data_IF_593999140519
#
_entry.id   IF_593999140519
#
_cell.length_a   1.000
_cell.length_b   1.000
_cell.length_c   1.000
_cell.angle_alpha   90.00
_cell.angle_beta   90.00
_cell.angle_gamma   90.00
#
_symmetry.space_group_name_H-M   'P 1'
#
loop_
_entity.id
_entity.type
_entity.pdbx_description
1 polymer ?
2 non-polymer ?
3 water ?
#
# COMPACT_ATOMS: atom_id res chain seq x y z
N UNK A 10 1.07 -24.19 -3.19
CA UNK A 10 2.33 -23.51 -3.62
C UNK A 10 3.17 -23.11 -2.41
N UNK A 11 4.46 -23.42 -2.45
CA UNK A 11 5.36 -23.08 -1.36
C UNK A 11 5.83 -21.64 -1.56
N UNK A 12 5.22 -20.71 -0.83
CA UNK A 12 5.57 -19.31 -0.94
C UNK A 12 6.96 -18.97 -0.42
N UNK A 13 7.57 -19.90 0.30
CA UNK A 13 8.91 -19.69 0.84
C UNK A 13 9.99 -20.04 -0.18
N UNK A 14 9.58 -20.57 -1.34
CA UNK A 14 10.54 -20.92 -2.37
C UNK A 14 11.33 -19.68 -2.75
N UNK A 15 12.65 -19.80 -2.82
CA UNK A 15 13.51 -18.68 -3.12
C UNK A 15 14.16 -18.65 -4.50
N UNK A 16 13.96 -19.71 -5.29
CA UNK A 16 14.56 -19.79 -6.60
C UNK A 16 13.57 -20.03 -7.73
N UNK A 17 13.67 -19.22 -8.78
CA UNK A 17 12.80 -19.35 -9.95
C UNK A 17 13.69 -19.57 -11.18
N UNK A 18 13.11 -20.09 -12.25
CA UNK A 18 13.89 -20.33 -13.46
C UNK A 18 14.16 -19.04 -14.24
N UNK A 19 15.14 -19.10 -15.12
CA UNK A 19 15.54 -17.93 -15.91
C UNK A 19 14.39 -17.27 -16.67
N UNK A 20 13.56 -18.07 -17.32
CA UNK A 20 12.44 -17.52 -18.09
C UNK A 20 11.49 -16.74 -17.19
N UNK A 21 11.20 -17.28 -16.02
CA UNK A 21 10.29 -16.61 -15.08
C UNK A 21 10.90 -15.29 -14.60
N UNK A 22 12.20 -15.31 -14.30
CA UNK A 22 12.88 -14.11 -13.85
C UNK A 22 12.80 -13.04 -14.94
N UNK A 23 12.90 -13.46 -16.20
CA UNK A 23 12.84 -12.52 -17.32
C UNK A 23 11.44 -11.91 -17.43
N UNK A 24 10.41 -12.74 -17.27
CA UNK A 24 9.03 -12.28 -17.36
C UNK A 24 8.76 -11.20 -16.32
N UNK A 25 9.18 -11.46 -15.09
CA UNK A 25 8.98 -10.51 -14.00
C UNK A 25 9.78 -9.23 -14.20
N UNK A 26 10.99 -9.37 -14.71
CA UNK A 26 11.85 -8.22 -14.95
C UNK A 26 11.22 -7.31 -16.01
N UNK A 27 10.73 -7.91 -17.09
CA UNK A 27 10.10 -7.14 -18.16
C UNK A 27 8.80 -6.53 -17.65
N UNK A 28 8.11 -7.27 -16.79
CA UNK A 28 6.86 -6.78 -16.22
C UNK A 28 7.10 -5.50 -15.42
N UNK A 29 8.11 -5.53 -14.57
CA UNK A 29 8.45 -4.37 -13.75
C UNK A 29 8.86 -3.20 -14.63
N UNK A 30 9.70 -3.47 -15.62
CA UNK A 30 10.15 -2.42 -16.50
C UNK A 30 9.01 -1.79 -17.28
N UNK A 31 8.07 -2.61 -17.76
CA UNK A 31 6.92 -2.09 -18.51
C UNK A 31 6.07 -1.20 -17.62
N UNK A 32 5.86 -1.64 -16.39
CA UNK A 32 5.06 -0.88 -15.43
C UNK A 32 5.74 0.43 -15.08
N UNK A 33 7.06 0.39 -14.87
CA UNK A 33 7.77 1.62 -14.54
C UNK A 33 7.66 2.61 -15.69
N UNK A 34 7.74 2.09 -16.92
CA UNK A 34 7.62 2.95 -18.09
C UNK A 34 6.21 3.54 -18.16
N UNK A 35 5.20 2.72 -17.85
CA UNK A 35 3.82 3.20 -17.87
C UNK A 35 3.63 4.30 -16.83
N UNK A 36 4.22 4.11 -15.65
CA UNK A 36 4.12 5.12 -14.61
C UNK A 36 4.74 6.41 -15.10
N UNK A 37 5.94 6.33 -15.68
CA UNK A 37 6.61 7.51 -16.20
C UNK A 37 5.77 8.19 -17.27
N UNK A 38 5.20 7.40 -18.18
CA UNK A 38 4.37 7.95 -19.25
C UNK A 38 3.12 8.62 -18.68
N UNK A 39 2.56 8.04 -17.63
CA UNK A 39 1.37 8.58 -16.99
C UNK A 39 1.67 9.90 -16.30
N UNK A 40 2.82 9.97 -15.65
CA UNK A 40 3.21 11.20 -14.96
C UNK A 40 3.37 12.32 -15.99
N UNK A 41 4.02 12.00 -17.10
CA UNK A 41 4.25 12.95 -18.18
C UNK A 41 2.94 13.49 -18.73
N UNK A 42 1.98 12.59 -18.98
CA UNK A 42 0.68 12.97 -19.51
C UNK A 42 -0.08 13.86 -18.54
N UNK A 43 0.07 13.61 -17.25
CA UNK A 43 -0.61 14.38 -16.22
C UNK A 43 0.20 15.61 -15.80
N UNK A 44 1.33 15.82 -16.45
CA UNK A 44 2.16 16.97 -16.10
C UNK A 44 2.68 16.91 -14.68
N UNK A 45 3.02 15.71 -14.21
CA UNK A 45 3.53 15.55 -12.85
C UNK A 45 5.02 15.23 -12.90
N UNK A 46 5.77 15.77 -11.93
CA UNK A 46 7.21 15.54 -11.86
C UNK A 46 7.54 14.06 -11.73
N UNK A 47 8.64 13.65 -12.34
CA UNK A 47 9.08 12.26 -12.29
C UNK A 47 9.36 11.89 -10.84
N UNK A 48 8.96 10.69 -10.43
CA UNK A 48 9.18 10.26 -9.07
C UNK A 48 8.04 10.60 -8.13
N UNK A 49 7.02 11.27 -8.66
CA UNK A 49 5.85 11.64 -7.87
C UNK A 49 5.05 10.41 -7.46
N UNK A 50 5.12 9.37 -8.29
CA UNK A 50 4.38 8.13 -8.04
C UNK A 50 5.32 6.97 -7.70
N UNK A 51 5.03 6.27 -6.61
CA UNK A 51 5.84 5.13 -6.22
C UNK A 51 5.12 3.84 -6.58
N UNK A 52 5.88 2.84 -7.00
CA UNK A 52 5.32 1.55 -7.37
C UNK A 52 5.37 0.57 -6.23
N UNK A 53 4.21 0.03 -5.87
CA UNK A 53 4.12 -0.98 -4.83
C UNK A 53 3.73 -2.26 -5.56
N UNK A 54 4.53 -3.30 -5.42
CA UNK A 54 4.22 -4.55 -6.07
C UNK A 54 3.30 -5.33 -5.14
N UNK A 55 2.13 -5.73 -5.65
CA UNK A 55 1.18 -6.52 -4.86
C UNK A 55 1.72 -7.93 -5.01
N UNK A 56 2.28 -8.47 -3.93
CA UNK A 56 2.91 -9.78 -3.98
C UNK A 56 2.11 -11.00 -3.56
N UNK A 57 0.80 -10.86 -3.41
CA UNK A 57 -0.03 -11.98 -3.00
C UNK A 57 0.15 -13.18 -3.93
N UNK A 58 0.24 -14.36 -3.33
CA UNK A 58 0.42 -15.64 -4.04
C UNK A 58 1.76 -15.84 -4.74
N UNK A 59 2.66 -14.88 -4.61
CA UNK A 59 3.97 -14.99 -5.24
C UNK A 59 4.98 -15.48 -4.20
N UNK A 60 5.97 -16.27 -4.63
CA UNK A 60 6.96 -16.74 -3.68
C UNK A 60 8.14 -15.78 -3.56
N UNK A 61 9.03 -16.08 -2.61
CA UNK A 61 10.20 -15.24 -2.36
C UNK A 61 11.05 -15.02 -3.61
N UNK A 62 11.24 -16.07 -4.39
CA UNK A 62 12.05 -15.93 -5.60
C UNK A 62 11.43 -14.93 -6.55
N UNK A 63 10.11 -15.02 -6.73
CA UNK A 63 9.39 -14.12 -7.61
C UNK A 63 9.46 -12.67 -7.13
N UNK A 64 9.20 -12.48 -5.84
CA UNK A 64 9.23 -11.14 -5.27
C UNK A 64 10.60 -10.49 -5.39
N UNK A 66 12.81 -11.11 -7.60
CA UNK A 66 13.10 -10.83 -9.00
C UNK A 66 12.53 -9.44 -9.29
N UNK A 67 11.37 -9.16 -8.70
CA UNK A 67 10.71 -7.87 -8.91
C UNK A 67 11.52 -6.75 -8.26
N UNK A 68 12.00 -6.98 -7.04
CA UNK A 68 12.80 -5.98 -6.35
C UNK A 68 14.09 -5.74 -7.10
N UNK A 69 14.72 -6.82 -7.57
CA UNK A 69 15.96 -6.67 -8.31
C UNK A 69 15.76 -5.89 -9.61
N UNK A 70 14.53 -5.93 -10.13
CA UNK A 70 14.21 -5.23 -11.37
C UNK A 70 13.86 -3.77 -11.18
N UNK A 71 13.76 -3.33 -9.92
CA UNK A 71 13.45 -1.94 -9.67
C UNK A 71 12.38 -1.63 -8.64
N UNK A 72 11.65 -2.65 -8.19
CA UNK A 72 10.60 -2.44 -7.19
C UNK A 72 11.22 -2.09 -5.84
N UNK A 73 10.69 -1.06 -5.20
CA UNK A 73 11.21 -0.62 -3.90
C UNK A 73 10.12 -0.54 -2.83
N UNK A 75 6.66 -3.23 -1.36
CA UNK A 75 5.79 -4.38 -1.60
C UNK A 75 4.62 -4.37 -0.63
N UNK A 76 3.55 -5.04 -1.02
CA UNK A 76 2.37 -5.12 -0.19
C UNK A 76 1.73 -6.48 -0.33
N UNK A 77 1.47 -7.13 0.80
CA UNK A 77 0.85 -8.44 0.83
C UNK A 77 -0.62 -8.26 1.22
N UNK A 78 -1.47 -9.17 0.75
CA UNK A 78 -2.89 -9.10 1.07
C UNK A 78 -3.25 -9.83 2.36
N UNK A 79 -2.70 -11.02 2.53
CA UNK A 79 -3.02 -11.83 3.71
C UNK A 79 -1.91 -11.93 4.75
N UNK A 80 -2.28 -11.77 6.03
CA UNK A 80 -1.29 -11.87 7.11
C UNK A 80 -0.54 -13.20 7.10
N UNK A 81 -1.22 -14.27 6.68
CA UNK A 81 -0.59 -15.59 6.63
C UNK A 81 0.56 -15.61 5.63
N UNK A 82 0.43 -14.86 4.56
CA UNK A 82 1.50 -14.81 3.57
C UNK A 82 2.62 -13.93 4.10
N UNK A 83 2.27 -12.93 4.90
CA UNK A 83 3.28 -12.07 5.49
C UNK A 83 4.16 -12.94 6.38
N UNK A 84 3.53 -13.73 7.25
CA UNK A 84 4.27 -14.59 8.15
C UNK A 84 5.09 -15.65 7.43
N UNK A 85 4.56 -16.19 6.34
CA UNK A 85 5.26 -17.22 5.59
C UNK A 85 6.51 -16.72 4.87
N UNK A 86 6.46 -15.49 4.37
CA UNK A 86 7.57 -14.94 3.58
C UNK A 86 8.48 -13.90 4.26
N UNK A 87 8.01 -13.31 5.35
CA UNK A 87 8.76 -12.27 6.04
C UNK A 87 10.23 -12.54 6.32
N UNK A 88 10.54 -13.67 6.96
CA UNK A 88 11.93 -13.98 7.29
C UNK A 88 12.84 -14.05 6.07
N UNK A 89 12.46 -14.84 5.07
CA UNK A 89 13.26 -14.98 3.88
C UNK A 89 13.41 -13.68 3.11
N UNK A 90 12.29 -12.96 2.97
CA UNK A 90 12.33 -11.68 2.27
C UNK A 90 13.29 -10.70 2.94
N UNK A 91 13.25 -10.64 4.26
CA UNK A 91 14.12 -9.72 4.97
C UNK A 91 15.58 -10.09 4.73
N UNK A 92 15.89 -11.38 4.78
CA UNK A 92 17.27 -11.82 4.57
C UNK A 92 17.74 -11.48 3.16
N UNK A 93 16.92 -11.84 2.16
CA UNK A 93 17.26 -11.57 0.77
C UNK A 93 17.43 -10.07 0.50
N UNK A 94 16.55 -9.25 1.08
CA UNK A 94 16.66 -7.81 0.88
C UNK A 94 17.92 -7.27 1.54
N UNK A 95 18.26 -7.80 2.71
CA UNK A 95 19.44 -7.35 3.43
C UNK A 95 20.70 -7.63 2.60
N UNK A 96 20.76 -8.81 2.01
CA UNK A 96 21.91 -9.17 1.19
C UNK A 96 22.02 -8.23 -0.01
N UNK A 97 20.89 -7.75 -0.49
CA UNK A 97 20.85 -6.82 -1.63
C UNK A 97 21.04 -5.38 -1.18
N UNK A 98 21.33 -5.18 0.09
CA UNK A 98 21.55 -3.83 0.61
C UNK A 98 20.32 -3.02 0.94
N UNK A 99 19.21 -3.70 1.20
CA UNK A 99 17.95 -3.03 1.54
C UNK A 99 17.42 -3.45 2.90
N UNK A 100 16.75 -2.53 3.58
CA UNK A 100 16.11 -2.86 4.84
C UNK A 100 14.67 -3.09 4.39
N UNK A 101 13.96 -4.01 5.04
CA UNK A 101 12.58 -4.31 4.64
C UNK A 101 11.61 -4.20 5.80
N UNK A 102 10.56 -3.41 5.63
CA UNK A 102 9.58 -3.25 6.68
C UNK A 102 10.24 -2.93 7.99
N UNK A 103 9.77 -3.56 9.07
CA UNK A 103 10.35 -3.32 10.38
C UNK A 103 10.96 -4.59 10.98
N UNK A 110 23.64 1.48 7.76
CA UNK A 110 22.61 2.42 8.17
C UNK A 110 22.14 3.27 7.01
N UNK A 111 22.94 3.34 5.96
CA UNK A 111 22.59 4.12 4.78
C UNK A 111 21.85 3.26 3.75
N UNK A 112 21.48 2.06 4.15
CA UNK A 112 20.76 1.17 3.25
C UNK A 112 19.38 1.74 2.90
N UNK A 113 19.02 1.66 1.63
CA UNK A 113 17.71 2.15 1.21
C UNK A 113 16.65 1.28 1.87
N UNK A 114 15.55 1.89 2.27
CA UNK A 114 14.49 1.15 2.93
C UNK A 114 13.37 0.80 1.95
N UNK A 115 12.91 -0.45 2.02
CA UNK A 115 11.81 -0.93 1.17
C UNK A 115 10.60 -1.14 2.08
N UNK A 116 9.57 -0.30 1.91
CA UNK A 116 8.38 -0.47 2.75
C UNK A 116 7.69 -1.81 2.50
N UNK A 117 7.17 -2.40 3.57
CA UNK A 117 6.48 -3.69 3.47
C UNK A 117 5.10 -3.39 4.04
N UNK A 118 4.11 -3.25 3.16
CA UNK A 118 2.75 -2.93 3.58
C UNK A 118 1.80 -4.12 3.55
N UNK A 119 0.70 -3.98 4.30
CA UNK A 119 -0.35 -4.97 4.29
C UNK A 119 -1.41 -4.18 3.54
N UNK A 120 -1.89 -4.72 2.42
CA UNK A 120 -2.89 -4.01 1.64
C UNK A 120 -4.22 -4.74 1.58
N UNK A 121 -4.28 -5.92 2.21
CA UNK A 121 -5.52 -6.69 2.25
C UNK A 121 -6.20 -6.43 3.58
N UNK A 122 -7.46 -6.83 3.70
CA UNK A 122 -8.20 -6.61 4.95
C UNK A 122 -7.52 -7.33 6.11
N UNK A 123 -7.47 -6.64 7.25
CA UNK A 123 -6.82 -7.19 8.44
C UNK A 123 -7.78 -7.63 9.54
N UNK A 124 -7.88 -8.94 9.73
CA UNK A 124 -8.74 -9.48 10.76
C UNK A 124 -8.09 -9.09 12.08
N UNK A 125 -8.90 -8.67 13.05
CA UNK A 125 -8.38 -8.20 14.33
C UNK A 125 -7.40 -9.12 15.07
N UNK A 126 -7.69 -10.42 15.10
CA UNK A 126 -6.80 -11.33 15.80
C UNK A 126 -5.52 -11.64 15.03
N UNK A 127 -5.32 -10.96 13.91
CA UNK A 127 -4.12 -11.15 13.09
C UNK A 127 -3.20 -9.92 13.14
N UNK A 128 -3.63 -8.88 13.84
CA UNK A 128 -2.82 -7.67 13.95
C UNK A 128 -1.45 -8.00 14.52
N UNK A 129 -1.42 -8.76 15.60
CA UNK A 129 -0.17 -9.13 16.23
C UNK A 129 0.76 -9.89 15.30
N UNK A 130 0.20 -10.54 14.29
CA UNK A 130 1.00 -11.30 13.33
C UNK A 130 1.75 -10.39 12.37
N UNK A 131 1.19 -9.21 12.08
CA UNK A 131 1.83 -8.31 11.13
C UNK A 131 2.64 -7.16 11.73
N UNK A 132 2.38 -6.79 12.98
CA UNK A 132 3.12 -5.69 13.58
C UNK A 132 4.64 -5.89 13.62
N UNK A 133 5.11 -7.14 13.73
CA UNK A 133 6.57 -7.34 13.75
C UNK A 133 7.22 -7.22 12.38
N UNK A 134 6.40 -7.11 11.34
CA UNK A 134 6.91 -7.06 9.97
C UNK A 134 6.57 -5.83 9.13
N UNK A 135 5.28 -5.56 8.96
CA UNK A 135 4.84 -4.44 8.13
C UNK A 135 4.98 -3.07 8.79
N UNK A 136 5.45 -2.10 8.02
CA UNK A 136 5.60 -0.74 8.56
C UNK A 136 4.35 0.10 8.31
N UNK A 137 3.50 -0.35 7.40
CA UNK A 137 2.27 0.37 7.12
C UNK A 137 1.11 -0.58 6.82
N UNK A 138 -0.02 -0.32 7.45
CA UNK A 138 -1.24 -1.11 7.22
C UNK A 138 -2.18 -0.21 6.41
N UNK A 139 -2.30 -0.50 5.11
CA UNK A 139 -3.11 0.32 4.22
C UNK A 139 -4.61 0.09 4.27
N UNK A 140 -5.04 -0.96 4.96
CA UNK A 140 -6.45 -1.32 5.00
C UNK A 140 -7.26 -0.93 6.24
N UNK A 141 -6.88 0.14 6.93
CA UNK A 141 -7.63 0.54 8.11
C UNK A 141 -8.90 1.24 7.63
N UNK A 142 -10.04 0.57 7.80
CA UNK A 142 -11.31 1.09 7.33
C UNK A 142 -12.28 1.58 8.40
N UNK A 143 -11.82 1.66 9.64
CA UNK A 143 -12.70 2.12 10.71
C UNK A 143 -11.96 2.61 11.95
N UNK A 144 -12.64 3.43 12.74
CA UNK A 144 -12.06 3.94 13.98
C UNK A 144 -11.84 2.73 14.87
N UNK A 145 -12.78 1.79 14.81
CA UNK A 145 -12.72 0.57 15.61
C UNK A 145 -11.44 -0.23 15.34
N UNK A 146 -11.14 -0.47 14.07
CA UNK A 146 -9.93 -1.22 13.72
C UNK A 146 -8.70 -0.43 14.13
N UNK A 147 -8.70 0.88 13.88
CA UNK A 147 -7.57 1.73 14.23
C UNK A 147 -7.28 1.65 15.72
N UNK A 148 -8.32 1.60 16.54
CA UNK A 148 -8.15 1.50 17.99
C UNK A 148 -7.52 0.17 18.37
N UNK A 149 -7.98 -0.90 17.72
CA UNK A 149 -7.44 -2.22 18.01
C UNK A 149 -5.95 -2.28 17.66
N UNK A 150 -5.58 -1.66 16.55
CA UNK A 150 -4.18 -1.65 16.14
C UNK A 150 -3.39 -0.80 17.12
N UNK A 151 -3.97 0.33 17.52
CA UNK A 151 -3.33 1.23 18.46
C UNK A 151 -2.99 0.54 19.79
N UNK A 152 -3.97 -0.15 20.36
CA UNK A 152 -3.77 -0.84 21.63
C UNK A 152 -2.59 -1.80 21.56
N UNK A 153 -2.51 -2.55 20.46
CA UNK A 153 -1.45 -3.51 20.27
C UNK A 153 -0.09 -2.89 19.96
N UNK A 154 -0.08 -1.78 19.23
CA UNK A 154 1.18 -1.11 18.92
C UNK A 154 1.76 -0.50 20.20
N UNK A 155 0.90 0.16 20.97
CA UNK A 155 1.33 0.78 22.21
C UNK A 155 1.91 -0.27 23.15
N UNK A 156 1.21 -1.40 23.29
CA UNK A 156 1.66 -2.48 24.16
C UNK A 156 3.01 -3.03 23.70
N UNK A 157 3.23 -3.03 22.38
CA UNK A 157 4.47 -3.55 21.82
C UNK A 157 5.60 -2.51 21.91
N UNK A 158 5.22 -1.27 22.16
CA UNK A 158 6.19 -0.19 22.28
C UNK A 158 6.64 0.39 20.95
N UNK A 159 5.81 0.26 19.93
CA UNK A 159 6.15 0.77 18.60
C UNK A 159 5.05 1.65 18.00
N UNK A 160 5.34 2.19 16.83
CA UNK A 160 4.38 3.01 16.08
C UNK A 160 4.31 2.37 14.70
N UNK A 161 3.09 2.11 14.23
CA UNK A 161 2.94 1.52 12.90
C UNK A 161 2.21 2.54 12.01
N UNK A 162 2.59 2.58 10.74
CA UNK A 162 1.94 3.49 9.82
C UNK A 162 0.60 2.93 9.40
N UNK A 163 -0.34 3.81 9.07
CA UNK A 163 -1.65 3.36 8.62
C UNK A 163 -2.20 4.30 7.55
N UNK A 164 -2.98 3.72 6.64
CA UNK A 164 -3.64 4.51 5.61
C UNK A 164 -5.11 4.26 5.88
N UNK A 165 -5.92 5.30 5.77
CA UNK A 165 -7.36 5.15 5.97
C UNK A 165 -7.91 4.67 4.64
N UNK A 166 -8.50 3.48 4.65
CA UNK A 166 -9.07 2.88 3.45
C UNK A 166 -10.49 3.39 3.29
N UNK A 167 -10.75 4.04 2.16
CA UNK A 167 -12.07 4.59 1.88
C UNK A 167 -12.76 3.85 0.76
N UNK A 168 -14.07 3.63 0.91
CA UNK A 168 -14.85 2.94 -0.11
C UNK A 168 -15.27 3.97 -1.16
N UNK A 169 -14.68 3.88 -2.34
CA UNK A 169 -14.99 4.80 -3.44
C UNK A 169 -15.70 4.06 -4.58
N UNK A 170 -16.22 2.87 -4.28
CA UNK A 170 -16.88 2.04 -5.28
C UNK A 170 -18.32 2.43 -5.59
N UNK A 171 -18.96 3.11 -4.64
CA UNK A 171 -20.34 3.50 -4.83
C UNK A 171 -21.25 2.38 -4.37
N UNK A 172 -20.63 1.28 -3.95
CA UNK A 172 -21.34 0.11 -3.45
C UNK A 172 -21.06 -0.07 -1.96
N UNK A 173 -22.08 0.15 -1.15
CA UNK A 173 -21.96 0.03 0.29
C UNK A 173 -21.38 -1.30 0.77
N UNK A 174 -21.57 -2.35 -0.02
CA UNK A 174 -21.08 -3.68 0.34
C UNK A 174 -19.56 -3.84 0.27
N UNK A 175 -18.87 -2.96 -0.44
CA UNK A 175 -17.43 -3.05 -0.58
C UNK A 175 -16.68 -2.63 0.68
N UNK A 176 -15.38 -2.94 0.74
CA UNK A 176 -14.55 -2.58 1.88
C UNK A 176 -14.25 -1.09 1.89
N UNK A 177 -13.76 -0.59 3.02
CA UNK A 177 -13.45 0.83 3.14
C UNK A 177 -14.51 1.58 3.91
N UNK A 178 -14.15 2.74 4.46
CA UNK A 178 -15.10 3.53 5.23
C UNK A 178 -16.06 4.32 4.34
N UNK A 179 -17.16 4.77 4.93
CA UNK A 179 -18.15 5.58 4.22
C UNK A 179 -17.39 6.80 3.75
N UNK A 180 -17.43 7.11 2.45
CA UNK A 180 -16.72 8.28 1.95
C UNK A 180 -17.02 9.61 2.66
N UNK A 181 -18.28 9.81 3.07
CA UNK A 181 -18.66 11.05 3.74
C UNK A 181 -18.07 11.16 5.15
N UNK A 182 -17.79 10.02 5.77
CA UNK A 182 -17.23 10.03 7.12
C UNK A 182 -15.70 9.97 7.18
N UNK A 183 -15.03 9.88 6.03
CA UNK A 183 -13.57 9.79 5.98
C UNK A 183 -12.81 10.84 6.79
N UNK A 184 -13.19 12.11 6.66
CA UNK A 184 -12.48 13.16 7.38
C UNK A 184 -12.59 12.96 8.90
N UNK A 185 -13.80 12.71 9.38
CA UNK A 185 -14.06 12.48 10.80
C UNK A 185 -13.25 11.32 11.34
N UNK A 186 -13.25 10.20 10.60
CA UNK A 186 -12.52 9.01 11.01
C UNK A 186 -11.02 9.28 11.03
N UNK A 187 -10.53 9.98 10.02
CA UNK A 187 -9.11 10.30 9.93
C UNK A 187 -8.65 11.12 11.13
N UNK A 188 -9.44 12.12 11.50
CA UNK A 188 -9.10 12.96 12.62
C UNK A 188 -9.05 12.17 13.93
N UNK A 189 -9.98 11.22 14.09
CA UNK A 189 -9.98 10.40 15.31
C UNK A 189 -8.74 9.52 15.32
N UNK A 190 -8.41 8.95 14.17
CA UNK A 190 -7.22 8.09 14.06
C UNK A 190 -5.98 8.90 14.42
N UNK A 191 -5.97 10.17 14.03
CA UNK A 191 -4.83 11.02 14.33
C UNK A 191 -4.57 11.21 15.82
N UNK A 192 -5.58 10.96 16.65
CA UNK A 192 -5.43 11.12 18.09
C UNK A 192 -4.93 9.86 18.79
N UNK A 193 -4.89 8.74 18.07
CA UNK A 193 -4.45 7.48 18.66
C UNK A 193 -2.94 7.33 18.72
N UNK A 194 -2.44 6.85 19.85
CA UNK A 194 -1.01 6.63 20.02
C UNK A 194 -0.64 5.33 19.32
N UNK A 195 0.65 5.15 19.02
CA UNK A 195 1.08 3.92 18.37
C UNK A 195 0.83 3.84 16.88
N UNK A 196 0.15 4.83 16.32
CA UNK A 196 -0.10 4.82 14.89
C UNK A 196 0.19 6.17 14.25
N UNK A 197 0.58 6.13 12.99
CA UNK A 197 0.87 7.33 12.23
C UNK A 197 0.06 7.32 10.94
N UNK A 198 -0.90 8.23 10.84
CA UNK A 198 -1.74 8.32 9.65
C UNK A 198 -0.88 8.87 8.51
N UNK A 199 -0.60 8.05 7.50
CA UNK A 199 0.26 8.48 6.40
C UNK A 199 -0.45 8.78 5.08
N UNK A 200 -1.77 8.68 5.08
CA UNK A 200 -2.52 8.95 3.88
C UNK A 200 -3.80 8.13 3.76
N UNK A 201 -4.36 8.07 2.56
CA UNK A 201 -5.58 7.33 2.29
C UNK A 201 -5.34 6.25 1.23
N UNK A 203 -7.64 3.33 -1.52
CA UNK A 203 -8.91 2.87 -2.02
C UNK A 203 -8.71 1.79 -3.07
N UNK A 204 -9.64 0.86 -3.11
CA UNK A 204 -9.62 -0.21 -4.09
C UNK A 204 -10.27 0.32 -5.37
N UNK A 205 -10.99 1.44 -5.23
CA UNK A 205 -11.64 2.04 -6.38
C UNK A 205 -12.93 1.36 -6.77
N UNK A 206 -13.23 1.37 -8.06
CA UNK A 206 -14.44 0.74 -8.57
C UNK A 206 -14.07 -0.23 -9.71
N UNK A 207 -14.50 -1.48 -9.57
CA UNK A 207 -14.23 -2.48 -10.60
C UNK A 207 -15.30 -2.36 -11.67
N UNK A 208 -15.24 -1.27 -12.42
CA UNK A 208 -16.19 -1.01 -13.49
C UNK A 208 -15.43 -0.54 -14.71
N UNK A 209 -16.12 -0.45 -15.86
CA UNK A 209 -15.47 0.00 -17.08
C UNK A 209 -15.81 1.45 -17.38
N UNK A 210 -16.52 2.11 -16.47
CA UNK A 210 -16.91 3.50 -16.64
C UNK A 210 -15.82 4.39 -16.06
N UNK A 211 -15.04 5.03 -16.94
CA UNK A 211 -13.97 5.90 -16.49
C UNK A 211 -14.42 7.12 -15.69
N UNK A 212 -15.67 7.57 -15.89
CA UNK A 212 -16.14 8.71 -15.12
C UNK A 212 -16.35 8.31 -13.66
N UNK A 213 -16.74 7.06 -13.45
CA UNK A 213 -16.95 6.54 -12.10
C UNK A 213 -15.60 6.33 -11.42
N UNK A 214 -14.66 5.78 -12.17
CA UNK A 214 -13.32 5.52 -11.65
C UNK A 214 -12.64 6.84 -11.26
N UNK A 215 -12.68 7.81 -12.18
CA UNK A 215 -12.07 9.10 -11.93
C UNK A 215 -12.71 9.82 -10.75
N UNK A 216 -14.03 9.75 -10.65
CA UNK A 216 -14.72 10.42 -9.55
C UNK A 216 -14.25 9.93 -8.18
N UNK A 217 -14.04 8.61 -8.07
CA UNK A 217 -13.57 8.04 -6.82
C UNK A 217 -12.16 8.44 -6.44
N UNK A 218 -11.25 8.47 -7.41
CA UNK A 218 -9.87 8.85 -7.13
C UNK A 218 -9.82 10.33 -6.79
N UNK A 219 -10.62 11.11 -7.50
CA UNK A 219 -10.68 12.54 -7.27
C UNK A 219 -11.20 12.80 -5.85
N UNK A 220 -12.20 12.03 -5.44
CA UNK A 220 -12.76 12.19 -4.11
C UNK A 220 -11.71 11.88 -3.06
N UNK A 221 -10.92 10.83 -3.28
CA UNK A 221 -9.88 10.46 -2.32
C UNK A 221 -8.84 11.57 -2.20
N UNK A 222 -8.44 12.14 -3.33
CA UNK A 222 -7.46 13.21 -3.31
C UNK A 222 -7.97 14.43 -2.55
N UNK A 223 -9.21 14.84 -2.82
CA UNK A 223 -9.79 15.99 -2.14
C UNK A 223 -9.90 15.74 -0.64
N UNK A 224 -10.28 14.52 -0.28
CA UNK A 224 -10.42 14.15 1.12
C UNK A 224 -9.05 14.27 1.80
N UNK A 225 -8.03 13.76 1.13
CA UNK A 225 -6.66 13.82 1.64
C UNK A 225 -6.29 15.29 1.86
N UNK A 226 -6.60 16.14 0.89
CA UNK A 226 -6.29 17.56 1.01
C UNK A 226 -6.95 18.22 2.21
N UNK A 227 -8.22 17.89 2.44
CA UNK A 227 -8.95 18.46 3.57
C UNK A 227 -8.36 18.01 4.90
N UNK A 228 -7.99 16.73 5.00
CA UNK A 228 -7.42 16.23 6.24
C UNK A 228 -6.11 16.97 6.56
N UNK A 229 -5.27 17.15 5.55
CA UNK A 229 -4.01 17.86 5.75
C UNK A 229 -4.27 19.31 6.16
N UNK A 230 -5.28 19.91 5.55
CA UNK A 230 -5.62 21.29 5.83
C UNK A 230 -6.18 21.51 7.23
N UNK A 231 -6.80 20.48 7.79
CA UNK A 231 -7.41 20.59 9.12
C UNK A 231 -6.43 20.97 10.22
N UNK A 232 -5.20 20.48 10.09
CA UNK A 232 -4.18 20.78 11.09
C UNK A 232 -4.48 20.18 12.46
N UNK A 233 -5.36 19.18 12.48
CA UNK A 233 -5.71 18.53 13.75
C UNK A 233 -4.58 17.58 14.15
N UNK A 234 -4.48 17.26 15.45
CA UNK A 234 -3.45 16.36 15.97
C UNK A 234 -3.27 15.07 15.18
N UNK A 235 -2.02 14.78 14.82
CA UNK A 235 -1.71 13.57 14.08
C UNK A 235 -2.21 13.49 12.65
N UNK A 236 -2.40 14.63 12.00
CA UNK A 236 -2.88 14.63 10.62
C UNK A 236 -1.92 15.24 9.60
N UNK A 237 -0.83 15.84 10.09
CA UNK A 237 0.13 16.48 9.19
C UNK A 237 0.90 15.55 8.26
N UNK A 238 0.83 14.25 8.47
CA UNK A 238 1.55 13.30 7.62
C UNK A 238 0.62 12.49 6.73
N UNK A 239 -0.65 12.88 6.68
CA UNK A 239 -1.64 12.19 5.87
C UNK A 239 -1.44 12.69 4.44
N UNK A 240 -0.39 12.23 3.79
CA UNK A 240 -0.06 12.68 2.44
C UNK A 240 -0.19 11.71 1.29
N UNK A 241 -0.12 10.41 1.57
CA UNK A 241 -0.20 9.43 0.50
C UNK A 241 -1.60 9.16 -0.03
N UNK A 242 -1.65 8.79 -1.29
CA UNK A 242 -2.89 8.40 -1.95
C UNK A 242 -2.55 7.09 -2.64
N UNK A 243 -2.92 5.98 -2.00
CA UNK A 243 -2.63 4.66 -2.54
C UNK A 243 -3.85 4.27 -3.36
N UNK A 245 -5.01 2.97 -7.68
CA UNK A 245 -4.61 2.62 -9.03
C UNK A 245 -3.91 1.28 -9.03
N UNK A 247 -3.28 -2.44 -11.90
CA UNK A 247 -2.98 -2.77 -13.29
C UNK A 247 -3.96 -2.19 -14.33
N UNK A 248 -5.26 -2.29 -14.06
CA UNK A 248 -6.23 -1.82 -15.02
C UNK A 248 -6.59 -0.35 -15.05
N UNK A 249 -6.25 0.39 -14.02
CA UNK A 249 -6.60 1.80 -13.99
C UNK A 249 -5.52 2.74 -13.44
N UNK A 251 -3.26 4.53 -14.94
CA UNK A 251 -3.12 5.78 -15.69
C UNK A 251 -4.10 6.82 -15.13
N UNK A 252 -5.34 6.40 -14.91
CA UNK A 252 -6.37 7.31 -14.38
C UNK A 252 -6.04 7.73 -12.95
N UNK A 253 -5.55 6.79 -12.16
CA UNK A 253 -5.20 7.08 -10.77
C UNK A 253 -4.11 8.14 -10.74
N UNK A 254 -3.10 7.97 -11.58
CA UNK A 254 -2.00 8.91 -11.62
C UNK A 254 -2.47 10.29 -12.11
N UNK A 255 -3.41 10.30 -13.05
CA UNK A 255 -3.95 11.57 -13.54
C UNK A 255 -4.66 12.29 -12.41
N UNK A 256 -5.22 11.53 -11.46
CA UNK A 256 -5.95 12.11 -10.34
C UNK A 256 -5.12 12.32 -9.07
N UNK A 257 -3.79 12.19 -9.18
CA UNK A 257 -2.94 12.43 -8.03
C UNK A 257 -2.37 11.29 -7.21
N UNK A 258 -2.54 10.05 -7.65
CA UNK A 258 -2.01 8.92 -6.90
C UNK A 258 -0.52 9.07 -6.59
N UNK A 259 -0.12 8.65 -5.40
CA UNK A 259 1.30 8.72 -5.02
C UNK A 259 1.83 7.30 -4.86
N UNK A 260 0.92 6.34 -4.83
CA UNK A 260 1.28 4.93 -4.71
C UNK A 260 0.31 4.11 -5.54
N UNK A 261 0.83 3.36 -6.51
CA UNK A 261 -0.03 2.49 -7.30
C UNK A 261 0.33 1.08 -6.85
N UNK A 262 -0.69 0.23 -6.72
CA UNK A 262 -0.51 -1.15 -6.28
C UNK A 262 -0.69 -2.07 -7.47
N UNK A 263 0.41 -2.64 -7.95
CA UNK A 263 0.37 -3.48 -9.14
C UNK A 263 0.74 -4.95 -8.92
N UNK A 264 -0.13 -5.84 -9.39
CA UNK A 264 0.11 -7.26 -9.26
C UNK A 264 0.26 -7.93 -10.62
N UNK A 265 -0.84 -8.08 -11.33
CA UNK A 265 -0.87 -8.73 -12.64
C UNK A 265 0.09 -8.19 -13.69
N UNK A 266 0.20 -6.88 -13.81
CA UNK A 266 1.09 -6.29 -14.80
C UNK A 266 2.55 -6.67 -14.56
N UNK A 267 2.86 -7.07 -13.34
CA UNK A 267 4.22 -7.46 -12.98
C UNK A 267 4.43 -8.96 -13.02
N UNK A 268 3.56 -9.68 -12.33
CA UNK A 268 3.66 -11.13 -12.23
C UNK A 268 2.82 -11.92 -13.22
#
# INVERSE_FOLDING_TARGET
>A
XSLTAYXDHKNLANEVIDDARAREITDGVHRVLDRIAAAEEQAGREAGSVRLLAATKTRDIGEIXAAIDAGVRXIGENRPQEVTAKAEGLARRCAERGFSLGVAGAAPDAAAEHIPFHLIGQLQSNKIGKVLPVVDTIESVDSIDLAEKISRRAVARGITVGVLLEVNESGEESKSGCDPAHAIRIAQKIGTLDGIELQGLXTIGAHVHDETVIRRGFSHLRKTRDLILASGEPGTDRCRELSXGXTGDXELAIAEGSTIVRVGTAIFGERAFIEGHHHHHH
#
